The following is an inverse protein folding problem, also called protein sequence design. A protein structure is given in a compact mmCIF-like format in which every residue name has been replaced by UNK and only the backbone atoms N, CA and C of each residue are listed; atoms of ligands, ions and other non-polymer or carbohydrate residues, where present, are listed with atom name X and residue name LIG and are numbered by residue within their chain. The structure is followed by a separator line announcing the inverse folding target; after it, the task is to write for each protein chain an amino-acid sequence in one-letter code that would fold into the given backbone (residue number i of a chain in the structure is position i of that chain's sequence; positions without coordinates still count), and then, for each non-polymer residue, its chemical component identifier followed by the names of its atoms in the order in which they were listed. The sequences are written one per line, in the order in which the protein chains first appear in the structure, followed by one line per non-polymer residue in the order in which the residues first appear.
data_IF_464124772786
#
_entry.id   IF_464124772786
#
_cell.length_a   1.000
_cell.length_b   1.000
_cell.length_c   1.000
_cell.angle_alpha   90.00
_cell.angle_beta   90.00
_cell.angle_gamma   90.00
#
_symmetry.space_group_name_H-M   'P 1'
#
loop_
_entity.id
_entity.type
_entity.pdbx_description
1 polymer ?
#
# COMPACT_ATOMS: atom_id res chain seq x y z
N UNK A 1 -1.37 -9.23 -7.33
CA UNK A 1 -0.90 -8.30 -6.31
C UNK A 1 -0.13 -9.60 -5.58
N UNK A 2 1.44 -9.89 -4.89
CA UNK A 2 1.72 -10.62 -4.13
C UNK A 2 2.50 -9.11 -3.41
N UNK A 3 3.46 -10.01 -1.80
CA UNK A 3 4.14 -9.56 -0.89
C UNK A 3 5.02 -8.99 -2.06
N UNK A 4 6.16 -8.20 -1.60
CA UNK A 4 6.49 -7.18 -2.32
C UNK A 4 6.44 -6.86 -3.36
N UNK A 5 5.31 -6.47 -4.05
CA UNK A 5 4.62 -6.13 -5.19
C UNK A 5 4.81 -4.61 -5.32
N UNK A 6 5.01 -3.53 -5.84
CA UNK A 6 5.12 -2.13 -5.83
C UNK A 6 3.25 -2.00 -6.28
N UNK A 7 2.34 -0.62 -5.42
CA UNK A 7 1.39 -0.50 -5.59
C UNK A 7 0.94 1.20 -5.68
N UNK A 8 0.00 1.34 -6.08
CA UNK A 8 -0.11 2.71 -6.48
C UNK A 8 -1.62 2.97 -5.55
N UNK A 9 -2.07 3.77 -4.62
CA UNK A 9 -3.03 4.07 -4.32
C UNK A 9 -3.87 4.75 -4.79
N UNK A 10 -5.15 4.14 -5.05
CA UNK A 10 -5.90 4.63 -6.21
C UNK A 10 -7.15 5.84 -5.29
N UNK A 11 -7.76 5.55 -4.15
CA UNK A 11 -8.69 6.33 -3.36
C UNK A 11 -8.20 6.73 -2.18
N UNK A 12 -8.86 7.46 -1.15
CA UNK A 12 -8.27 8.01 0.16
C UNK A 12 -7.48 8.86 0.49
N UNK A 13 -6.91 9.37 1.45
CA UNK A 13 -6.02 10.28 1.89
C UNK A 13 -4.51 10.02 1.09
N UNK A 14 -4.22 8.89 0.85
CA UNK A 14 -3.09 8.06 -0.11
C UNK A 14 -3.20 8.38 -1.49
N UNK A 15 -4.03 8.61 -1.95
CA UNK A 15 -4.23 8.56 -3.31
C UNK A 15 -3.34 9.11 -4.13
N UNK A 16 -2.70 8.34 -4.94
CA UNK A 16 -1.86 8.99 -6.38
C UNK A 16 -0.03 8.58 -5.14
N UNK A 17 0.04 8.43 -4.19
CA UNK A 17 0.66 7.26 -3.35
C UNK A 17 1.41 6.55 -4.11
N UNK A 18 2.67 5.80 -3.65
CA UNK A 18 3.43 4.76 -3.79
C UNK A 18 3.52 3.97 -2.67
N UNK A 19 3.84 2.62 -2.52
CA UNK A 19 4.17 1.23 -1.40
C UNK A 19 4.50 0.69 -2.00
N UNK A 20 4.85 -0.30 -0.91
CA UNK A 20 5.47 -1.68 -0.97
C UNK A 20 4.33 -2.96 -0.07
N UNK A 21 3.74 -3.66 -0.57
CA UNK A 21 2.68 -4.73 0.09
C UNK A 21 3.98 -5.75 0.94
N UNK A 22 3.58 -5.57 2.38
CA UNK A 22 4.40 -6.37 3.06
C UNK A 22 3.36 -7.28 3.43
N UNK A 23 2.06 -7.19 3.18
CA UNK A 23 1.47 -8.35 3.71
C UNK A 23 -0.11 -8.52 3.05
N UNK A 24 -0.63 -9.60 2.48
CA UNK A 24 -2.15 -10.29 2.35
C UNK A 24 -2.75 -10.55 3.10
N UNK A 25 -4.25 -9.71 3.81
CA UNK A 25 -5.03 -9.88 4.07
C UNK A 25 -6.32 -10.49 4.04
N UNK A 26 -6.00 -10.93 2.38
CA UNK A 26 -7.57 -11.55 1.54
C UNK A 26 -7.31 -11.34 -0.12
N UNK A 27 -8.23 -11.50 -0.84
CA UNK A 27 -8.09 -11.55 -2.15
C UNK A 27 -8.06 -10.24 -2.54
N UNK A 28 -8.23 -9.23 -1.73
CA UNK A 28 -8.54 -7.59 -2.36
C UNK A 28 -8.10 -6.98 -0.96
N UNK A 29 -7.28 -7.27 -0.38
CA UNK A 29 -7.00 -6.51 1.04
C UNK A 29 -5.46 -6.70 1.09
N UNK A 30 -4.90 -5.76 1.39
CA UNK A 30 -3.37 -5.78 1.56
C UNK A 30 -3.00 -5.08 2.50
N UNK A 31 -1.82 -4.92 3.45
CA UNK A 31 -1.22 -3.98 4.44
C UNK A 31 -0.08 -3.64 3.75
N UNK A 32 0.03 -2.35 3.52
CA UNK A 32 1.08 -1.60 2.31
C UNK A 32 2.18 -0.81 3.06
N UNK A 33 3.44 -0.69 3.00
CA UNK A 33 4.23 0.35 3.12
C UNK A 33 4.21 1.53 2.69
N UNK A 34 4.12 2.79 2.95
CA UNK A 34 3.71 4.00 1.85
C UNK A 34 5.49 4.50 2.01
N UNK A 35 5.53 5.08 0.76
CA UNK A 35 7.06 5.37 -0.03
C UNK A 35 6.82 6.96 0.54
N UNK A 36 8.05 7.41 1.35
CA UNK A 36 8.37 9.08 1.21
C UNK A 36 7.32 9.51 2.40
N UNK A 37 6.69 8.73 3.27
CA UNK A 37 6.44 9.32 4.70
C UNK A 37 8.05 9.48 5.27
N UNK A 38 8.19 10.89 5.77
CA UNK A 38 9.65 10.95 6.38
C UNK A 38 9.62 10.99 7.90
N UNK A 39 8.29 9.81 8.49
CA UNK A 39 8.42 9.51 9.91
C UNK A 39 9.34 8.27 9.91
N UNK A 40 10.24 8.28 10.35
CA UNK A 40 11.01 7.07 10.78
C UNK A 40 10.01 5.59 10.97
N UNK A 41 8.44 6.01 11.15
CA UNK A 41 8.06 4.46 11.29
C UNK A 41 6.91 4.44 9.95
N UNK A 42 7.24 3.23 9.53
CA UNK A 42 6.02 2.63 8.32
C UNK A 42 4.73 2.98 8.51
N UNK A 43 3.95 3.58 7.51
CA UNK A 43 2.77 4.01 7.71
C UNK A 43 1.66 2.96 7.31
N UNK A 44 1.55 2.10 7.90
CA UNK A 44 0.67 0.44 7.33
C UNK A 44 -0.99 0.86 7.07
N UNK A 45 -0.89 1.46 5.56
CA UNK A 45 -2.39 1.28 5.13
C UNK A 45 -3.09 -0.27 4.92
N UNK A 46 -4.23 -0.15 5.92
CA UNK A 46 -5.12 -1.11 4.89
C UNK A 46 -6.01 -0.67 4.08
N UNK A 47 -5.93 -1.68 3.11
CA UNK A 47 -6.21 -1.20 1.43
C UNK A 47 -7.20 -1.89 0.74
N UNK A 48 -8.01 -1.40 -0.09
CA UNK A 48 -8.94 -2.16 -0.84
C UNK A 48 -8.94 -2.11 -2.51
N UNK A 49 -8.59 -0.36 -2.70
CA UNK A 49 -8.12 -0.53 -4.34
C UNK A 49 -6.86 -0.28 -4.15
N UNK A 50 -5.97 -0.82 -4.61
CA UNK A 50 -4.87 -0.81 -4.85
C UNK A 50 -4.44 -1.23 -6.62
N UNK A 51 -3.67 -0.71 -7.71
CA UNK A 51 -3.21 -0.21 -8.28
C UNK A 51 -1.89 -0.82 -8.16
N UNK A 52 -1.31 -2.50 -9.15
CA UNK A 52 0.22 -3.14 -8.72
C UNK A 52 0.34 -2.21 -10.22
N UNK A 53 2.07 -1.92 -10.09
CA UNK A 53 3.07 -0.77 -10.58
C UNK A 53 4.00 -1.65 -11.11
#
# INVERSE_FOLDING_TARGET
MKINDRVEFLENDNKGKTGTVIKLMGEHSAVVVIDGEEDDVPTLARVTNLKVI
#
